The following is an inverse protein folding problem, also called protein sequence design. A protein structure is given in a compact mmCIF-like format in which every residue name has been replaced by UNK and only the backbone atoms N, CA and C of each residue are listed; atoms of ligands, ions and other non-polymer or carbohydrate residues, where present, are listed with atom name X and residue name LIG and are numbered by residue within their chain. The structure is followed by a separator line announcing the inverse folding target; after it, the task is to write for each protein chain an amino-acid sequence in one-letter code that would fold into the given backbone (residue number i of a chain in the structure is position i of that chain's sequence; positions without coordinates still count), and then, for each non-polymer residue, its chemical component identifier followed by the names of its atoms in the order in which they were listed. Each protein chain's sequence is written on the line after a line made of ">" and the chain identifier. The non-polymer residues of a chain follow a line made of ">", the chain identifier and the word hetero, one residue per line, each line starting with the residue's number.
data_IF_510636649891
#
_entry.id   IF_510636649891
#
_cell.length_a   1.000
_cell.length_b   1.000
_cell.length_c   1.000
_cell.angle_alpha   90.00
_cell.angle_beta   90.00
_cell.angle_gamma   90.00
#
_symmetry.space_group_name_H-M   'P 1'
#
loop_
_entity.id
_entity.type
_entity.pdbx_description
1 polymer ?
#
# COMPACT_ATOMS: atom_id res chain seq x y z
N UNK A 1 6.04 64.35 -32.30
CA UNK A 1 6.57 63.30 -32.80
C UNK A 1 7.91 62.65 -32.19
N UNK A 2 8.47 63.51 -31.24
CA UNK A 2 9.78 63.02 -30.47
C UNK A 2 9.45 62.65 -29.04
N UNK A 3 8.32 63.04 -28.35
CA UNK A 3 7.91 62.36 -27.25
C UNK A 3 7.22 61.26 -27.27
N UNK A 4 6.53 60.79 -28.89
CA UNK A 4 5.91 59.72 -28.77
C UNK A 4 6.74 58.55 -28.68
N UNK A 5 7.63 58.34 -29.94
CA UNK A 5 9.21 57.78 -30.01
C UNK A 5 9.23 57.62 -28.82
N UNK A 6 9.75 58.23 -27.93
CA UNK A 6 10.33 57.70 -26.76
C UNK A 6 9.61 56.63 -25.62
N UNK A 7 7.87 57.14 -25.89
CA UNK A 7 6.89 56.47 -25.32
C UNK A 7 6.76 54.97 -25.97
N UNK A 8 6.76 55.09 -27.22
CA UNK A 8 7.01 53.79 -27.75
C UNK A 8 8.65 52.67 -27.67
N UNK A 9 9.55 53.49 -27.76
CA UNK A 9 10.81 52.56 -27.10
C UNK A 9 10.82 52.40 -25.70
N UNK A 10 10.46 52.92 -24.39
CA UNK A 10 9.73 52.79 -23.41
C UNK A 10 9.05 51.44 -23.42
N UNK A 11 7.59 51.25 -23.74
CA UNK A 11 6.95 50.30 -24.28
C UNK A 11 7.50 48.69 -24.80
N UNK A 12 8.44 49.23 -25.73
CA UNK A 12 9.14 47.88 -26.36
C UNK A 12 10.31 47.59 -25.46
N UNK A 13 10.79 48.19 -24.98
CA UNK A 13 12.29 48.07 -24.21
C UNK A 13 11.30 47.19 -22.53
N UNK A 14 10.12 47.40 -21.84
CA UNK A 14 9.44 47.20 -21.12
C UNK A 14 9.09 45.75 -21.50
N UNK A 15 8.17 45.39 -23.11
CA UNK A 15 7.91 44.50 -23.29
C UNK A 15 9.08 43.43 -23.13
N UNK A 16 10.22 43.45 -24.04
CA UNK A 16 11.02 42.57 -24.29
C UNK A 16 11.89 42.28 -22.55
N UNK A 17 11.59 43.27 -21.61
CA UNK A 17 12.27 43.06 -20.29
C UNK A 17 11.50 42.52 -19.68
N UNK A 18 10.36 42.03 -19.78
CA UNK A 18 9.02 41.00 -19.21
C UNK A 18 9.42 40.22 -19.70
N UNK A 19 9.47 40.02 -21.31
CA UNK A 19 9.39 38.78 -21.96
C UNK A 19 10.41 37.76 -21.34
N UNK A 20 12.27 38.64 -21.05
CA UNK A 20 13.03 38.01 -20.95
C UNK A 20 13.22 37.58 -19.50
N UNK A 21 12.43 38.02 -18.32
CA UNK A 21 12.29 37.91 -16.71
C UNK A 21 11.18 37.15 -16.49
N UNK A 22 9.82 37.12 -17.11
CA UNK A 22 8.55 36.25 -16.92
C UNK A 22 8.18 35.05 -16.43
N UNK A 23 9.79 34.18 -17.14
CA UNK A 23 9.98 32.47 -16.07
C UNK A 23 10.30 32.93 -15.09
N UNK A 24 11.35 34.17 -14.76
CA UNK A 24 12.19 34.30 -13.46
C UNK A 24 10.69 34.32 -12.04
N UNK A 25 10.08 35.22 -12.16
CA UNK A 25 9.22 36.13 -11.57
C UNK A 25 7.93 34.72 -11.18
N UNK A 26 7.74 33.88 -12.44
CA UNK A 26 6.76 32.91 -12.62
C UNK A 26 6.85 31.96 -11.43
N UNK A 27 8.33 31.78 -11.83
CA UNK A 27 8.96 30.61 -11.23
C UNK A 27 9.25 30.72 -9.58
N UNK A 28 9.45 32.01 -9.00
CA UNK A 28 9.46 32.32 -7.82
C UNK A 28 8.16 32.44 -6.95
N UNK A 29 7.34 32.75 -7.91
CA UNK A 29 5.99 33.06 -7.08
C UNK A 29 5.36 31.76 -7.12
N UNK A 30 5.38 30.81 -7.84
CA UNK A 30 5.00 29.25 -8.03
C UNK A 30 6.39 28.24 -7.11
N UNK A 31 7.10 28.46 -6.78
CA UNK A 31 8.12 27.76 -5.91
C UNK A 31 7.48 27.47 -4.48
N UNK A 32 6.52 28.30 -4.22
CA UNK A 32 6.01 28.35 -2.57
C UNK A 32 5.50 26.65 -2.42
N UNK A 33 6.06 25.55 -1.78
CA UNK A 33 5.78 24.33 -1.56
C UNK A 33 4.81 24.42 -0.82
N UNK A 34 3.89 23.99 -1.15
CA UNK A 34 2.63 23.30 -0.84
C UNK A 34 1.23 24.39 -1.11
N UNK A 35 1.71 25.31 -1.79
CA UNK A 35 0.91 26.25 -2.40
C UNK A 35 -0.70 25.72 -3.05
N UNK A 36 -0.39 24.46 -3.68
CA UNK A 36 -1.62 24.01 -3.98
C UNK A 36 -1.32 22.69 -3.99
N UNK A 37 -2.80 21.81 -3.44
CA UNK A 37 -2.44 20.47 -3.22
C UNK A 37 -2.09 19.42 -4.39
N UNK A 38 -1.26 18.38 -4.48
CA UNK A 38 -0.91 17.38 -5.49
C UNK A 38 -1.89 16.90 -5.73
N UNK A 39 -2.28 16.88 -6.92
CA UNK A 39 -3.09 16.09 -7.73
C UNK A 39 -2.55 14.41 -7.74
N UNK A 40 -3.20 13.49 -7.29
CA UNK A 40 -3.11 12.17 -7.48
C UNK A 40 -4.56 11.04 -8.02
N UNK A 41 -4.13 10.40 -8.57
CA UNK A 41 -5.12 9.11 -9.79
C UNK A 41 -4.65 7.60 -8.98
N UNK A 42 -5.45 6.96 -9.40
CA UNK A 42 -5.39 5.53 -9.16
C UNK A 42 -5.39 4.84 -10.52
N UNK A 43 -4.33 4.53 -11.08
CA UNK A 43 -3.86 3.93 -12.71
C UNK A 43 -3.97 2.84 -12.70
N UNK A 44 -3.29 1.97 -12.07
CA UNK A 44 -3.51 0.71 -11.82
C UNK A 44 -4.10 -0.10 -10.76
N UNK A 45 -4.91 -1.08 -10.60
CA UNK A 45 -5.98 -1.73 -9.45
C UNK A 45 -6.19 -2.73 -10.12
N UNK A 46 -5.44 -3.77 -9.19
CA UNK A 46 -5.21 -5.49 -9.32
C UNK A 46 -6.07 -5.97 -8.23
N UNK A 47 -7.09 -7.07 -8.76
CA UNK A 47 -7.79 -7.25 -8.19
C UNK A 47 -7.60 -8.64 -7.22
N UNK A 48 -6.38 -9.06 -7.67
CA UNK A 48 -5.86 -9.88 -6.60
C UNK A 48 -5.71 -9.83 -5.13
N UNK A 49 -5.84 -8.79 -5.02
CA UNK A 49 -5.55 -8.40 -3.51
C UNK A 49 -7.17 -8.40 -2.70
N UNK A 50 -8.39 -8.71 -3.26
CA UNK A 50 -9.42 -9.21 -2.99
C UNK A 50 -9.89 -7.74 -2.23
N UNK A 51 -9.72 -6.64 -2.23
CA UNK A 51 -10.00 -5.49 -2.01
C UNK A 51 -11.10 -4.41 -2.41
N UNK A 52 -12.37 -3.56 -2.49
CA UNK A 52 -12.59 -2.66 -3.32
C UNK A 52 -11.66 -2.00 -3.92
N UNK A 53 -12.58 -1.21 -4.64
CA UNK A 53 -11.44 0.16 -5.63
C UNK A 53 -12.17 1.11 -4.16
N UNK A 54 -13.17 1.26 -4.09
CA UNK A 54 -13.67 2.34 -2.99
C UNK A 54 -12.85 2.28 -1.88
N UNK A 55 -12.66 1.28 -1.45
CA UNK A 55 -11.49 0.97 0.22
C UNK A 55 -10.51 1.42 -0.40
N UNK A 56 -9.86 1.06 -1.34
CA UNK A 56 -8.88 0.90 -1.45
C UNK A 56 -8.41 2.93 -1.54
N UNK A 57 -9.42 3.57 -2.38
CA UNK A 57 -9.54 5.06 -2.32
C UNK A 57 -9.35 5.71 -1.02
N UNK A 58 -10.11 5.23 0.21
CA UNK A 58 -10.75 5.61 1.13
C UNK A 58 -9.34 5.44 1.92
N UNK A 59 -8.58 4.50 1.63
CA UNK A 59 -7.14 4.11 2.34
C UNK A 59 -6.32 4.89 2.09
N UNK A 60 -6.29 5.30 0.79
CA UNK A 60 -5.43 6.70 0.81
C UNK A 60 -5.78 8.02 1.17
N UNK A 61 -7.41 8.09 1.30
CA UNK A 61 -7.61 9.12 1.78
C UNK A 61 -7.34 9.31 3.42
N UNK A 62 -7.16 8.23 4.10
CA UNK A 62 -6.63 8.12 5.23
C UNK A 62 -5.14 7.84 5.78
N UNK A 63 -4.18 8.28 4.47
CA UNK A 63 -2.85 7.92 4.44
C UNK A 63 -2.89 9.20 4.22
N UNK A 64 -3.49 10.36 3.43
CA UNK A 64 -3.26 11.65 3.17
C UNK A 64 -3.55 12.43 4.25
N UNK A 65 -4.44 12.33 5.23
CA UNK A 65 -4.59 12.75 6.45
C UNK A 65 -3.63 12.39 7.60
N UNK A 66 -2.65 11.59 7.39
CA UNK A 66 -1.47 11.08 8.60
C UNK A 66 -0.73 12.54 8.06
N UNK A 67 -0.38 13.24 7.10
CA UNK A 67 0.51 14.19 6.56
C UNK A 67 -0.35 15.62 7.01
N UNK A 68 -1.42 15.83 6.47
CA UNK A 68 -2.42 16.83 6.21
C UNK A 68 -2.51 17.69 7.84
N UNK A 69 -2.86 16.96 8.60
CA UNK A 69 -3.79 17.20 9.76
C UNK A 69 -2.91 17.77 10.72
N UNK A 70 -1.46 17.42 10.74
CA UNK A 70 -0.55 18.37 11.74
C UNK A 70 -0.32 19.98 11.02
N UNK A 71 -0.51 19.99 9.79
CA UNK A 71 -0.43 21.08 9.21
C UNK A 71 -1.32 22.03 8.87
N UNK A 72 -2.84 21.17 8.45
CA UNK A 72 -4.32 22.06 8.80
C UNK A 72 -4.07 22.59 6.94
N UNK A 73 -3.39 21.26 6.42
CA UNK A 73 -3.58 21.94 4.97
C UNK A 73 -3.73 20.52 4.10
N UNK A 74 -4.70 20.73 3.00
CA UNK A 74 -5.10 19.97 2.28
C UNK A 74 -3.49 19.83 0.95
N UNK A 75 -3.17 18.52 1.38
CA UNK A 75 -1.46 18.52 0.49
C UNK A 75 -1.65 17.38 -0.87
N UNK A 76 -3.08 16.66 -0.39
CA UNK A 76 -3.28 15.73 -1.50
C UNK A 76 -4.59 15.66 -2.63
N UNK A 77 -4.93 15.82 -3.27
CA UNK A 77 -6.70 15.72 -4.06
C UNK A 77 -6.30 14.70 -4.64
N UNK A 78 -7.59 13.42 -4.53
CA UNK A 78 -7.63 12.75 -5.39
C UNK A 78 -8.62 13.24 -7.05
N UNK A 79 -7.87 12.75 -7.72
CA UNK A 79 -9.10 13.02 -9.28
C UNK A 79 -8.92 11.52 -10.04
N UNK A 80 -9.94 11.75 -10.31
CA UNK A 80 -10.26 10.32 -10.94
C UNK A 80 -10.17 10.46 -12.86
N UNK A 81 -9.08 9.27 -13.10
CA UNK A 81 -9.08 9.69 -14.52
C UNK A 81 -8.44 10.27 -15.20
N UNK A 82 -7.42 11.25 -14.19
CA UNK A 82 -6.96 12.77 -14.37
C UNK A 82 -5.17 12.51 -15.64
N UNK A 83 -5.84 12.23 -16.55
CA UNK A 83 -4.95 12.45 -18.00
C UNK A 83 -3.97 13.94 -17.76
N UNK A 84 -4.04 15.07 -16.94
CA UNK A 84 -2.72 15.53 -17.40
C UNK A 84 -1.35 15.70 -17.26
N UNK A 85 -0.17 15.52 -17.34
CA UNK A 85 0.73 14.99 -17.40
C UNK A 85 1.43 16.24 -15.88
N UNK A 86 2.10 15.70 -15.17
CA UNK A 86 2.21 16.08 -13.84
C UNK A 86 1.69 16.20 -12.26
N UNK A 87 0.56 14.99 -12.47
CA UNK A 87 -0.36 14.00 -11.39
C UNK A 87 0.52 12.98 -10.89
N UNK A 88 0.17 12.68 -9.56
CA UNK A 88 0.52 11.70 -8.83
C UNK A 88 -0.10 10.52 -9.43
N UNK A 89 0.69 9.11 -9.61
CA UNK A 89 0.59 8.41 -10.44
C UNK A 89 0.16 7.10 -9.29
N UNK A 90 -0.68 6.31 -8.67
CA UNK A 90 -1.06 5.21 -7.45
C UNK A 90 -1.41 4.06 -8.28
N UNK A 91 -0.26 3.37 -8.15
CA UNK A 91 -0.45 1.81 -8.75
C UNK A 91 -0.58 0.63 -7.45
N UNK A 92 -1.80 -0.07 -7.94
CA UNK A 92 -1.49 -1.01 -6.78
C UNK A 92 -1.13 -2.23 -7.70
N UNK A 93 -0.26 -2.55 -7.45
CA UNK A 93 0.05 -4.17 -8.07
C UNK A 93 0.63 -4.82 -7.33
N UNK A 94 0.05 -6.69 -7.90
CA UNK A 94 -0.20 -7.74 -7.34
C UNK A 94 1.36 -8.02 -7.55
N UNK A 95 2.76 -8.03 -7.22
CA UNK A 95 3.78 -8.83 -7.68
C UNK A 95 3.87 -9.77 -6.93
N UNK A 96 5.44 -10.35 -7.22
CA UNK A 96 5.50 -11.90 -6.86
C UNK A 96 6.13 -11.39 -5.77
N UNK A 97 6.61 -10.58 -4.73
CA UNK A 97 6.52 -10.68 -3.35
C UNK A 97 5.39 -10.73 -2.76
N UNK A 98 4.47 -10.03 -2.94
CA UNK A 98 3.17 -10.46 -2.98
C UNK A 98 2.49 -11.97 -2.30
N UNK A 99 2.97 -12.67 -3.95
CA UNK A 99 2.78 -13.80 -4.39
C UNK A 99 3.65 -14.90 -2.94
N UNK A 100 4.57 -14.24 -3.60
CA UNK A 100 5.45 -15.50 -1.97
C UNK A 100 5.16 -14.72 -0.30
N UNK A 101 4.52 -14.12 -0.14
CA UNK A 101 3.58 -13.56 1.32
C UNK A 101 2.89 -14.30 1.06
N UNK A 102 1.70 -14.80 0.34
CA UNK A 102 0.62 -15.25 0.21
C UNK A 102 0.77 -16.59 0.71
N UNK A 103 1.60 -16.79 -0.62
CA UNK A 103 2.45 -18.62 -0.81
C UNK A 103 2.57 -19.12 0.36
N UNK A 104 3.40 -18.27 1.35
CA UNK A 104 3.95 -18.34 2.77
C UNK A 104 3.27 -18.80 3.90
N UNK A 105 2.06 -17.82 3.66
CA UNK A 105 0.79 -17.80 4.51
C UNK A 105 -0.45 -18.64 4.55
N UNK A 106 -0.36 -18.94 3.40
CA UNK A 106 -0.88 -20.72 3.32
C UNK A 106 -0.19 -21.76 3.94
N UNK A 107 1.28 -22.21 3.36
CA UNK A 107 1.85 -23.40 3.91
C UNK A 107 2.10 -23.21 5.77
N UNK A 108 2.32 -21.56 6.30
CA UNK A 108 1.78 -21.75 7.34
C UNK A 108 0.80 -22.56 8.50
N UNK A 109 -0.72 -22.09 7.66
CA UNK A 109 -2.09 -22.17 7.81
C UNK A 109 -1.81 -24.30 7.28
N UNK A 110 -1.22 -24.39 6.53
CA UNK A 110 -1.46 -26.22 6.47
C UNK A 110 -0.73 -26.94 7.20
N UNK A 111 0.84 -25.97 7.77
CA UNK A 111 1.81 -26.72 8.71
C UNK A 111 1.14 -26.52 9.92
N UNK A 112 0.49 -25.80 10.48
CA UNK A 112 -0.47 -26.05 11.75
C UNK A 112 -1.90 -26.90 12.08
N UNK A 113 -2.32 -26.93 11.09
CA UNK A 113 -3.46 -28.15 10.93
C UNK A 113 -2.77 -29.29 10.62
N UNK A 114 -1.77 -29.97 9.80
CA UNK A 114 -1.17 -31.07 10.27
C UNK A 114 -0.83 -31.29 11.44
N UNK A 115 -0.09 -30.32 11.88
CA UNK A 115 0.44 -30.65 13.75
C UNK A 115 -0.41 -31.08 14.65
N UNK A 116 -1.62 -29.94 14.22
CA UNK A 116 -2.90 -30.56 15.22
C UNK A 116 -3.55 -32.03 14.96
N UNK A 117 -3.43 -32.49 13.96
CA UNK A 117 -3.66 -33.76 13.64
C UNK A 117 -2.90 -34.46 14.18
N UNK A 118 -1.82 -34.45 13.69
CA UNK A 118 -0.65 -35.64 14.35
C UNK A 118 -0.52 -35.30 15.85
N UNK A 119 -0.68 -34.26 16.63
CA UNK A 119 -0.70 -34.39 17.63
C UNK A 119 -2.04 -34.83 18.45
N UNK A 120 -3.35 -34.95 17.79
CA UNK A 120 -4.26 -35.70 18.01
C UNK A 120 -4.19 -37.21 18.05
N UNK A 121 -3.74 -37.31 17.22
CA UNK A 121 -3.42 -39.18 16.89
C UNK A 121 -2.29 -39.62 17.92
N UNK A 122 -1.24 -38.87 18.21
CA UNK A 122 -0.50 -39.13 19.24
C UNK A 122 -1.09 -39.79 20.51
N UNK A 123 -2.41 -38.44 20.83
CA UNK A 123 -2.79 -38.43 21.96
C UNK A 123 -3.67 -40.07 22.14
N UNK A 124 -4.21 -39.91 20.85
CA UNK A 124 -4.95 -41.13 21.15
C UNK A 124 -4.38 -42.88 21.14
N UNK A 125 -3.16 -42.64 20.40
CA UNK A 125 -2.52 -43.82 20.38
C UNK A 125 -1.66 -44.17 21.91
N UNK A 126 -1.24 -42.61 22.42
CA UNK A 126 -0.82 -42.68 23.94
C UNK A 126 -1.21 -43.36 24.86
N UNK A 127 -3.34 -42.84 24.30
CA UNK A 127 -4.17 -43.55 25.34
C UNK A 127 -4.60 -44.62 25.31
N UNK A 128 -4.54 -45.38 24.19
CA UNK A 128 -4.51 -46.84 23.66
C UNK A 128 -3.28 -47.91 24.45
N UNK A 129 -2.47 -46.97 23.79
CA UNK A 129 -0.96 -47.98 24.90
C UNK A 129 -1.26 -48.04 26.41
N UNK A 130 -1.85 -46.93 26.71
CA UNK A 130 -1.56 -47.04 28.25
C UNK A 130 -2.90 -48.04 29.49
N UNK A 131 -3.82 -48.29 28.43
CA UNK A 131 -4.88 -49.12 28.07
C UNK A 131 -4.57 -50.49 28.01
N UNK A 132 -3.74 -50.72 27.16
CA UNK A 132 -3.64 -51.89 26.32
C UNK A 132 -2.11 -52.95 27.41
N UNK A 133 -1.02 -51.93 27.76
CA UNK A 133 0.13 -52.53 28.08
C UNK A 133 -0.35 -53.21 29.58
N UNK A 134 -1.24 -52.74 30.18
CA UNK A 134 -1.70 -53.33 32.00
C UNK A 134 -2.26 -54.76 31.47
N UNK A 135 -3.25 -54.75 30.56
CA UNK A 135 -3.68 -55.53 29.96
C UNK A 135 -3.29 -56.71 29.11
N UNK A 136 -2.03 -56.55 28.72
CA UNK A 136 -1.09 -57.37 28.28
C UNK A 136 -0.52 -58.24 29.40
N UNK A 137 0.17 -57.14 30.17
CA UNK A 137 1.27 -57.93 31.68
C UNK A 137 -0.10 -58.70 32.18
N UNK A 138 -1.00 -58.65 32.35
CA UNK A 138 -2.34 -59.56 33.02
C UNK A 138 -2.23 -60.82 32.31
N UNK A 139 -2.61 -61.09 31.05
CA UNK A 139 -2.36 -61.72 30.30
C UNK A 139 -1.10 -62.47 30.26
N UNK A 140 -0.01 -61.86 30.22
CA UNK A 140 1.68 -62.51 30.23
C UNK A 140 1.11 -63.28 31.69
N UNK A 141 0.79 -62.90 32.59
CA UNK A 141 0.90 -63.53 34.39
C UNK A 141 0.21 -64.44 33.82
N UNK A 142 -1.37 -64.30 33.52
CA UNK A 142 -1.73 -65.50 33.62
C UNK A 142 -1.70 -66.74 32.70
N UNK A 143 -1.02 -66.58 31.62
CA UNK A 143 -0.36 -67.83 30.60
C UNK A 143 0.66 -68.14 31.04
N UNK A 144 1.60 -67.96 31.96
CA UNK A 144 2.84 -68.34 33.23
C UNK A 144 2.32 -69.18 34.13
N UNK A 145 1.29 -69.26 34.25
CA UNK A 145 0.34 -69.63 35.99
C UNK A 145 -0.24 -70.92 35.42
N UNK A 146 0.12 -71.41 33.59
CA UNK A 146 -0.75 -72.52 33.18
C UNK A 146 0.11 -73.61 32.81
#
# INVERSE_FOLDING_TARGET
>A
MRKTFKILTLLLTLGVVWYLFQDIVINAVSARPCKNPISYSLVAFDERFGISRDYFINALKEAESIWEKPIEKDLFVYQENSKKGGILEVNLVYDYRQAATNKLKSLGIVVKENRASYDSLKAKFLETKSEFEPEKENFDKAAEDF
#
